data_IF_774822435752
#
_entry.id   IF_774822435752
#
_cell.length_a   1.000
_cell.length_b   1.000
_cell.length_c   1.000
_cell.angle_alpha   90.00
_cell.angle_beta   90.00
_cell.angle_gamma   90.00
#
_symmetry.space_group_name_H-M   'P 1'
#
loop_
_entity.id
_entity.type
_entity.pdbx_description
1 polymer ?
#
# COMPACT_ATOMS: atom_id res chain seq x y z
N UNK A 1 1.43 -17.80 30.82
CA UNK A 1 -0.25 -17.92 30.86
C UNK A 1 -1.68 -16.87 30.13
N UNK A 2 -1.25 -17.45 28.72
CA UNK A 2 -2.18 -17.20 27.78
C UNK A 2 -3.54 -17.84 28.06
N UNK A 3 -4.75 -17.20 28.29
CA UNK A 3 -6.12 -17.53 29.06
C UNK A 3 -6.28 -18.33 27.64
N UNK A 4 -7.32 -19.19 27.27
CA UNK A 4 -7.63 -20.36 26.23
C UNK A 4 -8.93 -19.35 26.19
N UNK A 5 -9.12 -18.10 25.34
CA UNK A 5 -10.36 -17.44 25.02
C UNK A 5 -10.69 -18.69 24.02
N UNK A 6 -12.48 -18.80 24.71
CA UNK A 6 -13.51 -19.77 23.35
C UNK A 6 -13.15 -18.51 22.49
N UNK A 7 -13.35 -19.57 21.08
CA UNK A 7 -13.13 -19.47 19.90
C UNK A 7 -14.16 -18.13 19.41
N UNK A 8 -15.72 -17.97 20.46
CA UNK A 8 -16.56 -17.25 19.33
C UNK A 8 -15.98 -15.80 20.75
N UNK A 9 -15.16 -15.84 21.70
CA UNK A 9 -14.57 -14.57 22.29
C UNK A 9 -13.84 -13.81 21.48
N UNK A 10 -12.35 -14.45 20.44
CA UNK A 10 -11.22 -14.43 20.12
C UNK A 10 -12.29 -13.16 18.81
N UNK A 11 -13.34 -13.99 17.90
CA UNK A 11 -13.85 -13.22 16.69
C UNK A 11 -14.34 -11.80 17.32
N UNK A 12 -15.34 -12.37 18.83
CA UNK A 12 -15.74 -10.52 19.10
C UNK A 12 -14.70 -9.68 19.25
N UNK A 13 -14.02 -10.15 19.94
CA UNK A 13 -12.77 -9.21 20.03
C UNK A 13 -12.08 -8.24 18.75
N UNK A 14 -11.52 -9.34 18.20
CA UNK A 14 -11.39 -8.79 17.07
C UNK A 14 -11.86 -8.57 15.53
N UNK A 15 -13.38 -8.67 15.84
CA UNK A 15 -14.16 -7.51 14.99
C UNK A 15 -14.13 -6.43 15.94
N UNK A 16 -14.84 -5.88 17.08
CA UNK A 16 -14.53 -4.64 17.75
C UNK A 16 -13.18 -3.95 18.11
N UNK A 17 -11.99 -4.87 17.54
CA UNK A 17 -10.58 -3.92 17.55
C UNK A 17 -10.76 -3.72 15.89
N UNK A 18 -11.07 -4.58 15.51
CA UNK A 18 -10.98 -3.75 13.70
C UNK A 18 -12.11 -2.83 13.79
N UNK A 19 -13.63 -2.70 14.28
CA UNK A 19 -13.93 -1.44 13.88
C UNK A 19 -13.44 -0.07 14.82
N UNK A 20 -12.71 -0.71 15.88
CA UNK A 20 -12.03 0.26 16.80
C UNK A 20 -11.04 1.17 15.64
N UNK A 21 -10.25 0.20 15.16
CA UNK A 21 -9.11 0.68 14.03
C UNK A 21 -10.07 1.83 12.94
N UNK A 22 -11.06 1.18 12.25
CA UNK A 22 -11.77 1.83 11.63
C UNK A 22 -12.51 3.52 11.83
N UNK A 23 -12.68 3.67 13.12
CA UNK A 23 -13.08 4.54 13.81
C UNK A 23 -12.25 5.42 13.82
N UNK A 24 -11.04 5.04 14.70
CA UNK A 24 -9.65 6.11 14.63
C UNK A 24 -9.24 6.65 13.16
N UNK A 25 -9.04 5.71 12.40
CA UNK A 25 -8.35 5.86 11.10
C UNK A 25 -9.49 6.81 10.38
N UNK A 26 -10.90 6.94 10.57
CA UNK A 26 -11.59 7.79 10.12
C UNK A 26 -11.73 9.44 10.87
N UNK A 27 -11.71 9.27 12.05
CA UNK A 27 -11.76 10.71 12.91
C UNK A 27 -10.45 11.42 12.51
N UNK A 28 -8.92 10.71 12.41
CA UNK A 28 -7.88 10.79 11.88
C UNK A 28 -7.33 11.75 10.60
N UNK A 29 -8.38 10.57 9.59
CA UNK A 29 -8.26 11.47 8.55
C UNK A 29 -9.13 12.81 8.26
N UNK A 30 -10.66 12.84 8.93
CA UNK A 30 -11.42 14.18 9.31
C UNK A 30 -10.83 15.52 9.90
N UNK A 31 -9.62 14.92 10.94
CA UNK A 31 -8.87 16.49 11.09
C UNK A 31 -7.69 16.63 10.58
N UNK A 32 -7.05 15.09 10.05
CA UNK A 32 -5.97 15.20 8.65
C UNK A 32 -6.25 16.35 7.76
N UNK A 33 -7.10 15.87 7.15
CA UNK A 33 -7.24 16.68 5.92
C UNK A 33 -7.26 18.33 6.02
N UNK A 34 -8.40 18.69 6.89
CA UNK A 34 -8.92 20.49 6.77
C UNK A 34 -6.81 20.90 7.14
N UNK A 35 -6.28 19.94 8.09
CA UNK A 35 -4.94 20.79 8.90
C UNK A 35 -3.84 20.31 7.49
N UNK A 36 -3.93 19.33 6.87
CA UNK A 36 -3.37 19.23 5.63
C UNK A 36 -3.35 20.94 4.78
N UNK A 37 -4.55 20.63 3.93
CA UNK A 37 -5.23 21.73 3.74
C UNK A 37 -4.71 23.30 3.88
N UNK A 38 -4.96 23.52 5.09
CA UNK A 38 -4.86 25.08 5.86
C UNK A 38 -2.90 25.11 5.91
N UNK A 39 -2.21 23.91 5.98
CA UNK A 39 -0.57 23.91 6.03
C UNK A 39 0.37 24.32 4.73
N UNK A 40 -0.19 23.45 3.60
CA UNK A 40 0.19 23.33 2.47
C UNK A 40 -0.75 24.18 1.19
N UNK A 41 -1.80 24.59 1.72
CA UNK A 41 -2.47 25.11 0.20
C UNK A 41 -3.45 24.25 -0.10
N UNK A 42 -4.31 24.83 -1.00
CA UNK A 42 -5.36 24.03 -1.92
C UNK A 42 -4.40 23.56 -3.14
N UNK A 43 -3.82 24.25 -3.56
CA UNK A 43 -2.54 24.07 -4.46
C UNK A 43 -1.57 22.90 -4.06
N UNK A 44 -1.08 22.79 -3.58
CA UNK A 44 0.05 21.77 -2.95
C UNK A 44 -0.57 20.47 -2.66
N UNK A 45 -1.67 20.48 -1.42
CA UNK A 45 -2.65 19.40 -1.39
C UNK A 45 -3.20 19.10 -2.66
N UNK A 46 -3.90 19.79 -3.73
CA UNK A 46 -4.44 18.78 -4.99
C UNK A 46 -2.91 18.34 -5.48
N UNK A 47 -2.08 18.57 -5.72
CA UNK A 47 -0.92 18.00 -6.42
C UNK A 47 -0.63 16.49 -5.32
N UNK A 48 -0.59 16.34 -4.20
CA UNK A 48 -0.70 15.57 -2.54
C UNK A 48 -1.90 14.41 -3.48
N UNK A 49 -2.17 14.78 -3.27
CA UNK A 49 -3.92 13.76 -3.63
C UNK A 49 -3.67 13.56 -5.16
N UNK A 50 -3.49 13.94 -5.83
CA UNK A 50 -3.10 13.53 -7.07
C UNK A 50 -2.43 12.41 -7.31
N UNK A 51 -1.22 12.93 -6.58
CA UNK A 51 -0.13 11.42 -6.44
C UNK A 51 -0.32 11.01 -5.73
N UNK A 52 -0.97 10.80 -4.87
CA UNK A 52 -1.46 9.66 -3.91
C UNK A 52 -2.76 8.90 -4.75
N UNK A 53 -3.43 9.55 -5.72
CA UNK A 53 -4.40 8.55 -6.28
C UNK A 53 -3.58 7.47 -7.44
N UNK A 54 -2.84 8.53 -8.01
CA UNK A 54 -1.73 7.24 -8.96
C UNK A 54 -0.96 6.34 -8.40
N UNK A 55 -1.06 6.46 -6.78
CA UNK A 55 -0.21 5.20 -6.05
C UNK A 55 -1.49 4.20 -5.63
N UNK A 56 -2.22 4.75 -5.14
CA UNK A 56 -3.67 4.15 -5.23
C UNK A 56 -3.72 2.78 -6.18
N UNK A 57 -3.83 3.35 -7.51
CA UNK A 57 -3.95 2.31 -8.59
C UNK A 57 -2.90 1.26 -8.71
N UNK A 58 -1.28 1.46 -8.29
CA UNK A 58 -0.51 0.72 -8.35
C UNK A 58 -0.43 -0.20 -6.95
N UNK A 59 -1.13 0.23 -6.27
CA UNK A 59 -1.43 -0.78 -5.22
C UNK A 59 -2.37 -2.06 -5.31
N UNK A 60 -3.32 -1.26 -6.19
CA UNK A 60 -4.19 -2.11 -6.50
C UNK A 60 -3.99 -3.83 -7.49
N UNK A 61 -3.18 -3.25 -7.89
CA UNK A 61 -2.16 -4.39 -8.47
C UNK A 61 -1.63 -5.73 -7.63
N UNK A 62 -1.57 -5.37 -6.41
CA UNK A 62 -1.30 -6.85 -5.28
C UNK A 62 -2.64 -7.26 -5.11
N UNK A 63 -3.76 -7.27 -5.57
CA UNK A 63 -5.08 -7.88 -5.60
C UNK A 63 -5.28 -8.60 -4.31
N UNK A 64 -5.14 -8.46 -3.68
CA UNK A 64 -5.16 -8.88 -1.98
C UNK A 64 -4.52 -9.95 -1.96
N UNK A 65 -3.22 -9.89 -2.89
CA UNK A 65 -2.78 -11.46 -2.77
C UNK A 65 -2.04 -11.71 -1.17
N UNK A 66 -1.75 -10.57 -0.28
CA UNK A 66 -0.97 -10.36 1.35
C UNK A 66 -2.48 -11.31 2.08
N UNK A 67 -3.81 -11.22 1.67
CA UNK A 67 -4.95 -11.90 2.17
C UNK A 67 -4.62 -13.56 2.10
N UNK A 68 -4.16 -13.94 1.27
CA UNK A 68 -4.11 -15.23 0.58
C UNK A 68 -3.15 -15.99 0.77
N UNK A 69 -2.12 -15.12 1.32
CA UNK A 69 -0.75 -15.84 1.63
C UNK A 69 -0.93 -16.18 3.01
N UNK A 70 -1.14 -15.44 3.70
CA UNK A 70 -1.63 -15.47 5.49
C UNK A 70 -2.81 -16.73 5.28
N UNK A 71 -3.31 -16.79 4.50
CA UNK A 71 -4.52 -17.87 4.69
C UNK A 71 -3.92 -19.31 4.29
N UNK A 72 -3.23 -19.56 3.75
CA UNK A 72 -2.25 -20.70 2.78
C UNK A 72 -1.55 -20.72 3.87
N UNK A 73 -0.97 -19.80 4.29
CA UNK A 73 0.27 -19.93 5.42
C UNK A 73 -0.42 -20.74 6.50
N UNK A 74 -1.16 -20.33 7.08
CA UNK A 74 -2.21 -20.77 8.35
C UNK A 74 -2.30 -22.45 8.10
N UNK A 75 -2.93 -22.48 6.80
CA UNK A 75 -3.35 -23.96 6.22
C UNK A 75 -1.91 -24.89 6.23
N UNK A 76 -1.08 -24.41 5.81
CA UNK A 76 -0.21 -25.59 5.48
C UNK A 76 0.93 -25.75 6.19
N UNK A 77 0.85 -24.81 7.75
CA UNK A 77 1.48 -24.61 8.66
C UNK A 77 0.90 -25.72 9.66
N UNK A 78 -0.36 -25.91 9.71
CA UNK A 78 -1.63 -26.82 10.48
C UNK A 78 -1.29 -28.00 9.80
N UNK A 79 -1.32 -28.12 8.60
CA UNK A 79 -1.15 -30.14 7.90
C UNK A 79 0.31 -29.85 7.85
N UNK A 80 1.24 -29.45 8.60
CA UNK A 80 2.61 -29.68 8.65
C UNK A 80 3.66 -29.88 7.32
N UNK A 81 2.31 -29.23 6.36
CA UNK A 81 2.95 -29.15 4.60
C UNK A 81 4.25 -28.21 5.01
N UNK A 82 5.44 -28.12 5.43
CA UNK A 82 6.64 -27.26 5.39
C UNK A 82 7.11 -27.41 3.70
N UNK A 83 7.24 -28.08 2.52
CA UNK A 83 7.56 -28.12 1.74
C UNK A 83 6.72 -27.23 1.10
N UNK A 84 5.50 -27.41 0.51
CA UNK A 84 4.48 -26.82 0.12
C UNK A 84 4.13 -25.26 0.09
N UNK A 85 4.98 -25.04 1.73
CA UNK A 85 4.52 -23.19 2.30
C UNK A 85 5.87 -23.15 1.65
N UNK A 86 6.73 -23.79 1.45
CA UNK A 86 8.07 -22.99 0.80
C UNK A 86 8.13 -22.55 -0.51
N UNK A 87 7.23 -23.98 -1.51
CA UNK A 87 7.08 -23.49 -2.94
C UNK A 87 6.07 -22.50 -3.42
N UNK A 88 5.18 -22.22 -1.99
CA UNK A 88 4.25 -21.41 -2.22
C UNK A 88 4.74 -19.87 -2.19
N UNK A 89 5.65 -20.11 -0.70
CA UNK A 89 6.05 -18.58 -0.74
C UNK A 89 7.53 -17.68 -2.36
N UNK A 90 8.13 -19.12 -3.00
CA UNK A 90 8.40 -18.91 -3.84
C UNK A 90 7.87 -18.48 -5.19
N UNK A 91 6.68 -18.73 -5.02
CA UNK A 91 5.77 -18.59 -6.40
C UNK A 91 5.17 -17.27 -5.75
N UNK A 92 5.12 -16.70 -4.66
CA UNK A 92 4.52 -15.29 -4.56
C UNK A 92 5.51 -14.19 -4.42
N UNK A 93 6.67 -14.75 -4.01
CA UNK A 93 8.08 -14.01 -4.35
C UNK A 93 8.14 -13.40 -5.87
N UNK A 94 8.14 -14.58 -6.39
CA UNK A 94 8.26 -14.34 -8.24
C UNK A 94 7.62 -13.57 -8.48
N UNK A 95 5.93 -13.42 -8.34
CA UNK A 95 4.99 -12.47 -8.43
C UNK A 95 5.28 -11.19 -7.93
N UNK A 96 5.47 -11.46 -6.83
CA UNK A 96 5.77 -10.08 -5.96
C UNK A 96 6.81 -8.82 -7.06
N UNK A 97 7.94 -9.93 -7.51
CA UNK A 97 8.84 -9.07 -7.84
C UNK A 97 8.49 -8.49 -9.71
N UNK A 98 7.96 -9.58 -10.03
CA UNK A 98 6.93 -8.95 -11.46
C UNK A 98 6.24 -8.28 -11.20
N UNK A 99 5.25 -7.78 -10.17
CA UNK A 99 4.69 -6.51 -10.03
C UNK A 99 5.07 -5.38 -9.81
N UNK A 100 6.71 -5.19 -8.98
CA UNK A 100 7.43 -4.16 -8.55
C UNK A 100 7.94 -4.09 -9.94
N UNK A 101 8.66 -4.43 -10.89
CA UNK A 101 9.29 -4.04 -11.86
C UNK A 101 8.09 -3.19 -12.72
N UNK A 102 7.10 -4.27 -12.80
CA UNK A 102 6.24 -3.29 -13.44
C UNK A 102 6.06 -1.83 -13.27
N UNK A 103 5.56 -1.76 -11.76
CA UNK A 103 4.86 -0.84 -10.55
C UNK A 103 6.17 0.51 -11.22
N UNK A 104 7.71 -0.23 -10.97
CA UNK A 104 8.32 0.72 -11.23
C UNK A 104 9.23 1.41 -13.10
N UNK A 105 8.56 1.04 -13.61
CA UNK A 105 8.12 0.89 -15.00
C UNK A 105 7.87 2.04 -15.64
N UNK A 106 6.51 1.46 -14.78
CA UNK A 106 5.11 2.56 -15.01
C UNK A 106 5.50 4.17 -14.34
N UNK A 107 5.67 3.79 -13.03
CA UNK A 107 6.09 4.75 -11.97
C UNK A 107 7.47 5.74 -12.98
N UNK A 108 8.49 5.36 -13.73
CA UNK A 108 9.12 6.18 -14.11
C UNK A 108 8.57 6.58 -15.83
N UNK A 109 7.89 5.91 -16.67
CA UNK A 109 7.12 6.18 -17.42
C UNK A 109 6.25 7.86 -16.96
N UNK A 110 5.43 7.47 -16.23
CA UNK A 110 4.68 8.51 -15.68
C UNK A 110 5.71 9.32 -15.45
N UNK A 111 7.36 9.14 -14.18
CA UNK A 111 8.07 10.45 -14.09
C UNK A 111 8.82 11.37 -15.13
N UNK A 112 8.85 10.82 -16.53
CA UNK A 112 9.47 11.46 -17.52
C UNK A 112 8.14 12.06 -18.34
N UNK A 113 7.17 11.36 -18.33
CA UNK A 113 5.75 12.29 -18.93
C UNK A 113 5.14 13.53 -18.26
N UNK A 114 5.71 13.66 -16.93
CA UNK A 114 5.00 14.70 -15.84
C UNK A 114 4.89 15.76 -16.86
N UNK A 115 5.82 16.49 -17.28
CA UNK A 115 5.88 17.94 -17.94
C UNK A 115 4.68 17.75 -18.81
N UNK A 116 4.45 16.26 -19.89
CA UNK A 116 3.57 16.49 -20.88
C UNK A 116 2.04 16.40 -20.59
N UNK A 117 1.75 15.70 -19.50
CA UNK A 117 0.85 15.53 -18.67
C UNK A 117 -0.14 16.47 -17.80
N UNK A 118 0.63 17.43 -17.59
CA UNK A 118 0.42 18.01 -16.27
C UNK A 118 0.91 19.72 -16.37
N UNK A 119 1.18 19.63 -17.86
CA UNK A 119 1.80 21.36 -18.11
C UNK A 119 0.83 22.36 -17.94
N UNK A 120 -0.36 21.47 -18.62
CA UNK A 120 -1.69 22.81 -18.68
C UNK A 120 -2.31 22.92 -17.31
N UNK A 121 -2.30 22.07 -16.43
CA UNK A 121 -2.96 22.21 -15.29
C UNK A 121 -1.68 22.85 -13.90
N UNK A 122 -1.05 22.58 -14.29
CA UNK A 122 0.27 22.85 -12.95
C UNK A 122 1.09 24.09 -13.54
N UNK A 123 1.74 24.89 -12.34
CA UNK A 123 2.92 25.85 -12.46
C UNK A 123 4.10 24.77 -12.72
N UNK A 124 5.60 25.97 -13.35
CA UNK A 124 6.70 24.78 -13.18
C UNK A 124 7.10 24.69 -11.98
N UNK A 125 6.95 25.56 -10.89
CA UNK A 125 7.08 24.92 -9.74
C UNK A 125 6.86 23.54 -8.80
N UNK A 126 5.27 23.51 -9.34
CA UNK A 126 4.40 22.32 -9.10
C UNK A 126 5.11 21.09 -9.69
N UNK A 127 5.34 21.66 -10.75
CA UNK A 127 5.56 20.35 -11.93
C UNK A 127 7.01 19.87 -11.24
N UNK A 128 7.95 20.45 -10.74
CA UNK A 128 9.11 20.54 -10.14
C UNK A 128 9.15 19.37 -8.64
N UNK A 129 8.19 19.52 -7.93
CA UNK A 129 7.38 19.30 -6.98
C UNK A 129 6.90 17.65 -7.49
N UNK A 130 5.90 17.51 -8.11
CA UNK A 130 5.09 16.83 -8.46
C UNK A 130 6.04 15.39 -8.89
N UNK A 131 7.31 15.92 -9.65
CA UNK A 131 8.56 14.90 -10.38
C UNK A 131 8.79 14.36 -9.06
N UNK A 132 9.24 14.96 -8.14
CA UNK A 132 10.31 14.30 -6.78
C UNK A 132 9.45 13.58 -6.00
N UNK A 133 7.69 13.94 -5.56
CA UNK A 133 6.63 13.25 -5.25
C UNK A 133 6.34 12.03 -5.87
N UNK A 134 6.62 11.79 -6.88
CA UNK A 134 6.26 10.49 -8.54
C UNK A 134 7.24 9.94 -7.93
N UNK A 135 8.78 10.22 -7.47
CA UNK A 135 9.94 9.60 -7.09
C UNK A 135 10.24 9.16 -6.31
N UNK A 136 9.56 9.65 -5.02
CA UNK A 136 9.76 9.09 -3.78
C UNK A 136 8.67 7.98 -3.50
N UNK A 137 7.39 8.54 -3.92
CA UNK A 137 6.50 7.55 -4.16
C UNK A 137 6.86 6.35 -4.53
N UNK A 138 7.21 6.25 -6.01
CA UNK A 138 7.30 5.07 -6.44
C UNK A 138 9.00 4.43 -6.05
N UNK A 139 9.82 4.61 -5.61
CA UNK A 139 10.63 4.45 -4.33
C UNK A 139 10.09 3.68 -3.53
N UNK A 140 8.67 4.64 -2.38
CA UNK A 140 8.17 3.52 -1.54
C UNK A 140 7.27 2.23 -1.93
N UNK A 141 6.62 2.44 -3.06
CA UNK A 141 6.05 1.51 -3.51
C UNK A 141 6.88 0.26 -4.12
N UNK A 142 8.16 0.04 -4.03
CA UNK A 142 9.22 -0.87 -4.53
C UNK A 142 9.74 -1.24 -3.18
N UNK A 143 10.11 -0.25 -2.39
CA UNK A 143 10.04 -0.90 -0.73
C UNK A 143 8.87 -1.42 0.04
N UNK A 144 7.96 -1.03 -0.36
CA UNK A 144 6.85 -2.03 0.27
C UNK A 144 6.68 -3.37 -0.24
N UNK A 145 6.59 -3.47 -1.93
CA UNK A 145 6.54 -4.90 -2.53
C UNK A 145 7.98 -5.88 -2.14
N UNK A 146 9.02 -4.98 -2.17
CA UNK A 146 10.16 -5.79 -1.44
C UNK A 146 10.55 -6.30 0.01
N UNK A 147 9.65 -5.27 0.95
CA UNK A 147 9.36 -5.78 2.27
C UNK A 147 8.85 -6.83 2.22
N UNK A 148 7.18 -7.20 2.08
CA UNK A 148 6.39 -7.74 1.58
C UNK A 148 6.79 -9.33 0.93
N UNK A 149 7.55 -9.40 0.67
CA UNK A 149 8.37 -10.72 -0.20
C UNK A 149 9.91 -10.97 0.73
N UNK A 150 10.14 -10.40 1.89
CA UNK A 150 11.28 -10.39 2.67
C UNK A 150 10.99 -11.30 4.00
N UNK A 151 9.52 -10.39 4.37
CA UNK A 151 9.05 -10.50 5.80
C UNK A 151 8.56 -12.43 5.85
N UNK A 152 7.91 -12.86 4.94
CA UNK A 152 7.89 -14.29 4.89
C UNK A 152 9.28 -15.15 4.42
#
# INVERSE_FOLDING_TARGET
>A
MLAKLNSGSQLKIGAILNYAIIVLNTVVGLLYTPYMLRMMGQSEYGLYSLVASVISYLTILDLGFGNAIIRYTAKYRAENKVKEQYEMFGMFFVLYSVIGVISFLIGLGLYFNVDVLFQNSMSIDELSKAKIMILLMVFNVCLLYTSDAADE
#
